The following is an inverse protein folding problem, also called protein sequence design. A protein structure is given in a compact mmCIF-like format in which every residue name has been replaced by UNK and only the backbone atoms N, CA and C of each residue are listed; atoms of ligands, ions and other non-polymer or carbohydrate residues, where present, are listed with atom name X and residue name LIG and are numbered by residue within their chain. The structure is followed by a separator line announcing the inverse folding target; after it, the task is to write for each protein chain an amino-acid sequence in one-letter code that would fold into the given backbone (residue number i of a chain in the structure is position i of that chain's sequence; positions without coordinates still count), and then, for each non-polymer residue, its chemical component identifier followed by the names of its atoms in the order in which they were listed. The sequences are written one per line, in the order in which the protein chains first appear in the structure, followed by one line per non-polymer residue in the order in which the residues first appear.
data_IF_946440799339
#
_entry.id   IF_946440799339
#
_cell.length_a   1.000
_cell.length_b   1.000
_cell.length_c   1.000
_cell.angle_alpha   90.00
_cell.angle_beta   90.00
_cell.angle_gamma   90.00
#
_symmetry.space_group_name_H-M   'P 1'
#
loop_
_entity.id
_entity.type
_entity.pdbx_description
1 polymer ?
#
# COMPACT_ATOMS: atom_id res chain seq x y z
N UNK A 1 -3.68 -22.09 4.67
CA UNK A 1 -3.35 -20.48 5.08
C UNK A 1 -3.97 -19.87 3.52
N UNK A 2 -3.46 -20.52 2.61
CA UNK A 2 -3.38 -19.51 1.19
C UNK A 2 -4.99 -19.95 0.99
N UNK A 3 -5.88 -20.96 1.10
CA UNK A 3 -7.34 -20.65 0.89
C UNK A 3 -8.04 -19.76 1.96
N UNK A 4 -7.19 -19.07 2.73
CA UNK A 4 -7.97 -18.30 3.71
C UNK A 4 -7.86 -16.79 2.75
N UNK A 5 -6.53 -16.81 2.49
CA UNK A 5 -5.93 -15.19 1.50
C UNK A 5 -7.10 -15.21 0.53
N UNK A 6 -6.99 -16.14 -0.49
CA UNK A 6 -7.98 -16.00 -1.29
C UNK A 6 -9.41 -15.90 -1.30
N UNK A 7 -10.09 -15.93 -0.11
CA UNK A 7 -11.07 -16.25 0.28
C UNK A 7 -11.36 -15.03 0.88
N UNK A 8 -10.60 -14.17 0.98
CA UNK A 8 -10.77 -13.14 1.88
C UNK A 8 -10.35 -11.91 1.12
N UNK A 9 -9.38 -12.45 0.05
CA UNK A 9 -9.53 -11.34 -1.49
C UNK A 9 -10.17 -11.41 -2.19
N UNK A 10 -11.23 -12.32 -2.15
CA UNK A 10 -12.58 -12.69 -2.96
C UNK A 10 -13.47 -11.53 -2.21
N UNK A 11 -13.59 -11.99 -1.10
CA UNK A 11 -14.79 -11.37 -0.25
C UNK A 11 -14.63 -9.76 -0.18
N UNK A 12 -13.42 -9.67 0.36
CA UNK A 12 -13.16 -7.82 0.00
C UNK A 12 -13.01 -7.05 -1.25
N UNK A 13 -12.89 -8.07 -2.30
CA UNK A 13 -13.17 -7.23 -3.83
C UNK A 13 -14.64 -6.94 -4.07
N UNK A 14 -15.38 -7.93 -3.70
CA UNK A 14 -17.07 -7.40 -3.46
C UNK A 14 -17.27 -6.14 -3.12
N UNK A 15 -16.56 -6.00 -2.10
CA UNK A 15 -16.83 -4.92 -1.08
C UNK A 15 -16.01 -3.74 -1.57
N UNK A 16 -14.63 -3.79 -1.95
CA UNK A 16 -13.95 -2.84 -2.84
C UNK A 16 -15.01 -2.63 -3.80
N UNK A 17 -15.62 -3.05 -5.01
CA UNK A 17 -15.87 -3.13 -5.82
C UNK A 17 -17.54 -1.89 -6.08
N UNK A 18 -18.35 -2.68 -4.79
CA UNK A 18 -19.39 -1.45 -4.00
C UNK A 18 -18.87 -0.47 -3.81
N UNK A 19 -18.15 -0.42 -2.71
CA UNK A 19 -17.30 1.26 -2.73
C UNK A 19 -16.97 1.69 -3.52
N UNK A 20 -16.15 1.36 -4.94
CA UNK A 20 -15.91 2.17 -5.65
C UNK A 20 -16.85 2.57 -6.58
N UNK A 21 -17.79 1.76 -6.65
CA UNK A 21 -19.59 2.36 -7.57
C UNK A 21 -19.72 2.99 -6.81
N UNK A 22 -20.16 2.92 -5.65
CA UNK A 22 -20.96 3.85 -4.95
C UNK A 22 -19.87 5.16 -4.25
N UNK A 23 -19.18 5.26 -4.59
CA UNK A 23 -18.04 6.39 -4.75
C UNK A 23 -18.56 7.78 -4.94
N UNK A 24 -18.55 8.11 -6.21
CA UNK A 24 -19.33 9.02 -6.74
C UNK A 24 -20.70 9.88 -5.73
N UNK A 25 -21.31 8.93 -5.20
CA UNK A 25 -22.33 8.94 -4.44
C UNK A 25 -22.18 9.36 -3.01
N UNK A 26 -21.31 8.81 -2.67
CA UNK A 26 -20.62 8.98 -1.51
C UNK A 26 -19.93 10.69 -1.23
N UNK A 27 -19.20 10.74 -2.36
CA UNK A 27 -18.48 12.30 -2.35
C UNK A 27 -19.43 13.21 -2.06
N UNK A 28 -20.72 13.49 -2.55
CA UNK A 28 -21.47 14.30 -2.56
C UNK A 28 -22.44 14.65 -0.86
N UNK A 29 -22.08 13.64 -0.09
CA UNK A 29 -23.13 13.53 0.97
C UNK A 29 -22.25 13.35 2.12
N UNK A 30 -20.98 12.45 1.84
CA UNK A 30 -20.03 12.30 3.37
C UNK A 30 -18.59 12.93 2.57
N UNK A 31 -18.01 13.40 4.10
CA UNK A 31 -16.47 13.73 4.26
C UNK A 31 -15.67 12.85 3.75
N UNK A 32 -14.56 13.37 3.33
CA UNK A 32 -13.11 12.66 2.84
C UNK A 32 -13.05 11.82 4.32
N UNK A 33 -13.02 12.44 5.18
CA UNK A 33 -12.31 11.68 6.55
C UNK A 33 -13.31 10.65 6.54
N UNK A 34 -14.03 10.39 6.52
CA UNK A 34 -15.47 8.54 6.41
C UNK A 34 -14.37 7.80 5.45
N UNK A 35 -14.02 8.10 4.52
CA UNK A 35 -14.01 7.58 2.95
C UNK A 35 -12.40 7.03 3.57
N UNK A 36 -11.45 7.78 4.27
CA UNK A 36 -10.35 7.85 4.40
C UNK A 36 -10.28 6.19 5.90
N UNK A 37 -11.21 6.46 6.37
CA UNK A 37 -11.62 5.54 8.09
C UNK A 37 -12.32 4.06 7.34
N UNK A 38 -12.73 4.31 6.15
CA UNK A 38 -13.07 2.90 5.09
C UNK A 38 -12.30 1.99 5.16
N UNK A 39 -11.45 2.94 4.01
CA UNK A 39 -10.43 2.28 3.23
C UNK A 39 -9.43 1.92 4.37
N UNK A 40 -9.15 2.54 5.55
CA UNK A 40 -8.06 2.08 6.68
C UNK A 40 -8.33 0.70 7.41
N UNK A 41 -10.22 0.42 7.66
CA UNK A 41 -10.65 -0.90 7.72
C UNK A 41 -10.62 -2.20 6.93
N UNK A 42 -10.52 -1.86 5.40
CA UNK A 42 -10.44 -2.48 4.54
C UNK A 42 -9.29 -3.04 4.29
N UNK A 43 -8.18 -2.04 4.81
CA UNK A 43 -6.69 -2.14 4.71
C UNK A 43 -6.10 -2.99 5.38
N UNK A 44 -6.39 -2.62 6.81
CA UNK A 44 -6.50 -3.91 8.17
C UNK A 44 -7.01 -5.58 8.01
N UNK A 45 -8.07 -5.23 7.36
CA UNK A 45 -8.71 -6.70 7.11
C UNK A 45 -8.39 -7.28 5.86
N UNK A 46 -7.81 -6.51 5.44
CA UNK A 46 -6.78 -7.27 4.33
C UNK A 46 -5.57 -8.14 4.51
N UNK A 47 -4.92 -7.22 5.44
CA UNK A 47 -3.45 -7.81 6.36
C UNK A 47 -3.96 -8.74 7.37
N UNK A 48 -4.92 -8.96 8.22
CA UNK A 48 -5.47 -9.85 9.20
C UNK A 48 -6.26 -10.49 8.88
N UNK A 49 -6.33 -11.59 8.35
CA UNK A 49 -6.82 -13.16 8.60
C UNK A 49 -7.50 -13.43 9.56
N UNK A 50 -8.54 -12.96 9.92
CA UNK A 50 -9.73 -12.91 10.91
C UNK A 50 -10.74 -13.43 10.27
N UNK A 51 -10.65 -14.97 10.65
CA UNK A 51 -12.15 -15.71 10.59
C UNK A 51 -13.27 -15.14 11.18
N UNK A 52 -14.22 -14.32 10.50
CA UNK A 52 -15.12 -14.35 10.77
C UNK A 52 -16.42 -15.91 10.52
N UNK A 53 -16.85 -16.29 11.41
CA UNK A 53 -17.47 -17.49 11.05
C UNK A 53 -18.78 -16.99 10.95
N UNK A 54 -19.41 -17.16 10.17
CA UNK A 54 -20.67 -16.36 9.28
C UNK A 54 -21.04 -17.75 9.79
N UNK A 55 -22.62 -17.75 10.49
CA UNK A 55 -23.54 -18.99 10.51
C UNK A 55 -23.68 -19.25 9.31
N UNK A 56 -23.33 -20.98 9.17
CA UNK A 56 -23.42 -22.09 7.97
C UNK A 56 -24.03 -21.48 6.72
N UNK A 57 -23.53 -20.67 5.65
CA UNK A 57 -24.30 -20.99 4.40
C UNK A 57 -24.72 -21.88 4.15
N UNK A 58 -26.10 -22.26 3.54
CA UNK A 58 -26.62 -23.52 2.95
C UNK A 58 -26.02 -24.09 1.85
N UNK A 59 -24.80 -23.81 1.40
CA UNK A 59 -24.62 -24.32 0.36
C UNK A 59 -22.90 -24.86 0.74
N UNK A 60 -23.02 -26.07 0.75
CA UNK A 60 -21.78 -27.04 0.72
C UNK A 60 -21.05 -26.90 -0.20
N UNK A 61 -20.44 -26.51 -1.18
CA UNK A 61 -19.34 -26.91 -2.11
C UNK A 61 -17.92 -27.59 -1.55
N UNK A 62 -18.29 -28.98 -1.75
CA UNK A 62 -17.32 -29.43 -1.44
C UNK A 62 -16.15 -29.68 -2.50
N UNK A 63 -15.13 -29.06 -2.05
CA UNK A 63 -13.94 -28.87 -3.36
C UNK A 63 -13.16 -29.98 -2.73
N UNK A 64 -12.61 -30.85 -4.36
CA UNK A 64 -11.72 -32.38 -3.43
C UNK A 64 -10.86 -32.22 -3.38
N UNK A 65 -10.67 -32.27 -2.05
CA UNK A 65 -9.27 -32.40 -1.28
C UNK A 65 -7.73 -32.28 -1.86
N UNK A 66 -7.57 -33.14 -3.13
CA UNK A 66 -6.21 -33.13 -3.29
C UNK A 66 -6.46 -33.60 -4.41
N UNK A 67 -5.97 -32.25 -5.26
CA UNK A 67 -5.35 -33.00 -7.08
C UNK A 67 -3.66 -33.11 -6.67
N UNK A 68 -3.94 -34.57 -6.14
CA UNK A 68 -2.25 -35.09 -6.46
C UNK A 68 -1.52 -35.26 -8.17
N UNK A 69 -0.81 -34.80 -8.38
CA UNK A 69 -0.41 -34.66 -9.52
C UNK A 69 0.72 -35.78 -10.32
N UNK A 70 1.08 -36.56 -9.17
CA UNK A 70 1.74 -37.58 -8.95
C UNK A 70 1.89 -38.77 -8.09
N UNK A 71 0.63 -39.81 -8.05
CA UNK A 71 0.66 -40.71 -7.36
C UNK A 71 1.26 -41.96 -8.30
N UNK A 72 2.78 -42.30 -8.43
CA UNK A 72 2.75 -43.75 -8.93
C UNK A 72 1.84 -44.78 -7.85
N UNK A 73 0.90 -45.25 -8.38
CA UNK A 73 0.32 -46.05 -7.69
C UNK A 73 1.17 -47.90 -7.82
N UNK A 74 1.42 -48.19 -6.70
CA UNK A 74 2.54 -49.56 -6.43
C UNK A 74 1.43 -50.52 -6.83
N UNK A 75 1.97 -51.66 -7.95
CA UNK A 75 1.04 -52.27 -8.78
C UNK A 75 0.35 -53.31 -7.41
N UNK A 76 -1.00 -53.65 -7.78
CA UNK A 76 -2.02 -54.45 -6.71
C UNK A 76 -1.07 -55.40 -6.66
N UNK A 77 -0.49 -56.40 -5.86
CA UNK A 77 -0.42 -57.55 -5.62
C UNK A 77 -1.30 -57.96 -5.24
N UNK A 78 -2.30 -58.99 -6.33
CA UNK A 78 -3.30 -59.72 -6.08
C UNK A 78 -2.47 -60.88 -4.63
N UNK A 79 -2.96 -60.73 -3.57
CA UNK A 79 -2.74 -61.84 -2.49
C UNK A 79 -3.73 -62.78 -2.73
N UNK A 80 -3.68 -63.59 -3.74
CA UNK A 80 -4.06 -65.81 -3.79
C UNK A 80 -3.84 -66.09 -1.88
N UNK A 81 -5.05 -66.05 -1.53
CA UNK A 81 -4.86 -66.87 -0.12
C UNK A 81 -4.41 -68.18 -0.42
N UNK A 82 -3.07 -68.40 0.30
CA UNK A 82 -3.08 -69.82 0.55
C UNK A 82 -1.68 -69.39 1.63
N UNK A 83 -2.30 -69.61 3.15
CA UNK A 83 -1.34 -70.05 3.92
C UNK A 83 -0.14 -70.80 4.43
N UNK A 84 0.97 -69.51 3.83
CA UNK A 84 1.98 -69.50 4.26
C UNK A 84 2.90 -68.44 5.54
N UNK A 85 3.28 -68.89 6.58
CA UNK A 85 3.71 -67.88 7.64
C UNK A 85 5.06 -67.80 7.17
N UNK A 86 6.07 -67.15 6.94
CA UNK A 86 6.79 -66.54 7.04
C UNK A 86 7.51 -66.14 8.42
N UNK A 87 8.25 -66.53 9.05
CA UNK A 87 8.87 -66.02 10.18
C UNK A 87 10.37 -65.34 9.83
N UNK A 88 10.11 -64.18 8.99
CA UNK A 88 11.36 -63.07 8.66
C UNK A 88 10.84 -61.98 9.40
N UNK A 89 12.10 -61.41 10.53
CA UNK A 89 11.98 -60.10 10.76
C UNK A 89 12.64 -59.47 9.50
N UNK A 90 11.80 -59.11 8.81
CA UNK A 90 11.38 -57.93 7.79
C UNK A 90 11.35 -56.32 8.62
N UNK A 91 12.95 -56.24 9.15
CA UNK A 91 13.15 -54.44 9.83
C UNK A 91 11.81 -53.63 8.49
N UNK A 92 11.02 -52.31 8.72
CA UNK A 92 10.54 -52.06 8.00
C UNK A 92 11.50 -50.72 7.01
N UNK A 93 11.95 -51.41 5.55
CA UNK A 93 12.52 -50.87 4.82
C UNK A 93 11.50 -49.54 4.83
N UNK A 94 12.55 -48.10 6.06
CA UNK A 94 11.92 -46.75 5.40
C UNK A 94 12.74 -46.20 4.16
N UNK A 95 11.13 -46.48 3.25
CA UNK A 95 11.11 -46.15 1.96
C UNK A 95 11.09 -44.34 1.99
N UNK A 96 12.71 -44.06 1.68
CA UNK A 96 13.31 -42.36 1.79
C UNK A 96 11.56 -41.61 0.74
N UNK A 97 10.75 -41.41 1.15
CA UNK A 97 10.11 -40.63 0.44
C UNK A 97 10.75 -39.58 -0.12
N UNK A 98 10.95 -39.14 -1.36
CA UNK A 98 11.77 -37.76 -1.63
C UNK A 98 10.08 -37.23 -1.78
N UNK A 99 11.17 -35.53 -0.94
CA UNK A 99 9.22 -34.74 -0.43
C UNK A 99 8.81 -34.43 -2.01
N UNK A 100 7.46 -35.05 -1.88
CA UNK A 100 6.52 -34.75 -2.88
C UNK A 100 6.26 -33.16 -2.75
N UNK A 101 6.31 -32.26 -3.42
CA UNK A 101 5.83 -31.22 -3.31
C UNK A 101 4.29 -30.80 -4.00
N UNK A 102 3.84 -31.09 -2.95
CA UNK A 102 2.31 -31.04 -3.13
C UNK A 102 1.93 -29.71 -3.91
N UNK A 103 0.93 -29.01 -4.96
CA UNK A 103 0.70 -27.79 -6.00
C UNK A 103 0.52 -27.12 -4.34
N UNK A 104 -0.32 -27.30 -3.54
CA UNK A 104 -0.47 -26.14 -2.73
C UNK A 104 0.70 -25.65 -2.25
N UNK A 105 1.75 -26.41 -1.79
CA UNK A 105 3.12 -25.63 -1.51
C UNK A 105 3.64 -25.30 -2.09
N UNK A 106 3.65 -25.52 -3.72
CA UNK A 106 3.60 -24.98 -4.61
C UNK A 106 3.06 -23.69 -4.88
N UNK A 107 1.82 -22.68 -5.11
CA UNK A 107 1.10 -22.27 -4.88
C UNK A 107 1.53 -21.19 -3.94
N UNK A 108 1.91 -21.70 -2.59
CA UNK A 108 1.76 -21.45 -1.61
C UNK A 108 3.54 -20.18 -1.82
N UNK A 109 4.45 -20.76 -2.54
CA UNK A 109 5.75 -20.58 -2.75
C UNK A 109 5.75 -19.23 -3.38
N UNK A 110 5.19 -19.54 -4.87
CA UNK A 110 4.42 -18.85 -5.77
C UNK A 110 3.84 -17.16 -5.14
N UNK A 111 2.90 -17.97 -4.54
CA UNK A 111 2.05 -16.38 -3.76
C UNK A 111 2.73 -15.40 -3.03
N UNK A 112 4.25 -16.41 -2.09
CA UNK A 112 4.81 -15.67 -0.64
C UNK A 112 5.88 -14.91 -1.72
N UNK A 113 6.83 -15.21 -2.16
CA UNK A 113 7.48 -14.67 -3.36
C UNK A 113 7.18 -13.78 -4.28
N UNK A 114 6.23 -13.93 -4.66
CA UNK A 114 5.41 -12.59 -5.27
C UNK A 114 5.17 -11.64 -4.22
N UNK A 115 4.25 -11.82 -3.25
CA UNK A 115 4.34 -10.35 -2.17
C UNK A 115 5.48 -10.21 -1.56
N UNK A 116 6.10 -10.74 -0.97
CA UNK A 116 7.82 -10.11 -0.60
C UNK A 116 8.37 -9.32 -1.99
N UNK A 117 8.33 -9.80 -2.73
CA UNK A 117 9.02 -9.33 -4.40
C UNK A 117 8.35 -7.80 -4.24
N UNK A 118 7.17 -8.04 -4.46
CA UNK A 118 6.69 -6.66 -4.71
C UNK A 118 6.57 -5.84 -3.60
N UNK A 119 6.46 -6.40 -1.96
CA UNK A 119 6.87 -5.43 -1.09
C UNK A 119 8.29 -4.70 -1.27
N UNK A 120 9.39 -5.43 -1.29
CA UNK A 120 11.03 -5.29 -1.59
C UNK A 120 10.76 -4.15 -2.57
N UNK A 121 10.28 -4.67 -3.59
CA UNK A 121 10.20 -3.45 -4.59
C UNK A 121 9.78 -1.84 -4.71
N UNK A 122 8.65 -1.90 -3.00
CA UNK A 122 8.83 -0.53 -2.87
C UNK A 122 9.87 0.14 -2.09
N UNK A 123 10.24 -0.52 -1.12
CA UNK A 123 10.92 -0.34 -0.27
C UNK A 123 12.44 0.34 -0.90
N UNK A 124 12.54 -0.86 -2.04
CA UNK A 124 13.78 -0.81 -2.19
C UNK A 124 13.65 0.57 -3.35
N UNK A 125 12.69 0.77 -4.06
CA UNK A 125 12.62 2.11 -4.75
C UNK A 125 12.35 3.51 -3.81
N UNK A 126 12.03 2.95 -2.82
CA UNK A 126 11.78 4.49 -1.34
C UNK A 126 13.36 4.55 -1.18
N UNK A 127 14.20 3.65 -0.67
CA UNK A 127 15.32 3.80 -0.27
C UNK A 127 16.43 4.86 -1.69
N UNK A 128 16.08 3.97 -3.10
CA UNK A 128 16.75 4.61 -4.07
C UNK A 128 16.37 6.34 -4.08
N UNK A 129 15.18 6.47 -3.86
CA UNK A 129 14.50 7.98 -4.11
C UNK A 129 15.51 8.52 -2.99
N UNK A 130 15.57 8.00 -1.84
CA UNK A 130 16.14 8.82 -0.77
C UNK A 130 17.01 9.38 -0.92
N UNK A 131 17.87 7.81 -1.68
CA UNK A 131 19.65 8.36 -2.08
C UNK A 131 20.21 9.27 -2.92
N UNK A 132 19.14 9.10 -4.08
CA UNK A 132 19.19 9.95 -5.37
C UNK A 132 18.70 11.78 -4.60
N UNK A 133 18.13 11.98 -3.93
CA UNK A 133 17.61 13.12 -3.91
C UNK A 133 18.37 13.84 -2.86
N UNK A 134 18.80 12.93 -1.45
CA UNK A 134 19.70 13.41 -0.69
C UNK A 134 20.66 14.49 -1.01
N UNK A 135 21.55 14.50 -2.12
CA UNK A 135 22.87 15.01 -2.35
C UNK A 135 22.34 16.74 -3.23
N UNK A 136 21.06 17.11 -3.82
CA UNK A 136 20.54 17.91 -4.49
C UNK A 136 19.27 18.39 -3.18
N UNK A 137 19.38 18.39 -2.27
CA UNK A 137 18.49 18.72 -0.83
C UNK A 137 19.67 19.83 0.18
N UNK A 138 19.84 20.58 0.51
CA UNK A 138 20.16 21.70 1.44
C UNK A 138 19.27 22.06 2.19
N UNK A 139 19.69 22.42 3.55
CA UNK A 139 19.02 22.99 4.71
C UNK A 139 17.93 24.30 4.56
N UNK A 140 17.10 23.89 4.74
CA UNK A 140 16.53 25.33 4.71
C UNK A 140 16.15 25.81 6.24
N UNK A 141 16.32 27.13 6.21
CA UNK A 141 16.35 27.69 7.64
C UNK A 141 15.06 29.09 7.11
N UNK A 142 13.31 28.67 7.65
CA UNK A 142 12.90 29.08 7.42
C UNK A 142 11.88 29.49 8.46
N UNK A 143 11.82 30.78 8.88
CA UNK A 143 11.77 31.22 10.00
C UNK A 143 9.95 30.77 10.08
N UNK A 144 8.98 31.07 9.01
CA UNK A 144 7.29 30.85 9.01
C UNK A 144 7.40 29.36 9.59
N UNK A 145 8.00 28.54 9.23
CA UNK A 145 7.85 26.74 9.80
C UNK A 145 7.45 26.93 10.99
N UNK A 146 8.09 27.64 12.35
CA UNK A 146 8.04 27.96 13.80
C UNK A 146 7.06 28.37 13.68
N UNK A 147 5.88 29.33 13.16
CA UNK A 147 4.94 30.15 12.96
C UNK A 147 3.68 28.92 13.37
N UNK A 148 4.26 28.18 11.77
CA UNK A 148 3.35 27.17 11.55
C UNK A 148 2.95 26.26 12.81
N UNK A 149 4.06 25.89 13.34
CA UNK A 149 4.00 24.79 14.41
C UNK A 149 3.95 25.20 15.93
N UNK A 150 3.80 26.46 15.85
CA UNK A 150 2.54 27.08 16.90
C UNK A 150 1.51 27.27 16.85
N UNK A 151 1.48 27.66 15.36
CA UNK A 151 -0.56 27.82 15.02
C UNK A 151 -1.17 26.30 15.21
N UNK A 152 -0.32 25.63 14.80
CA UNK A 152 -0.57 23.78 14.85
C UNK A 152 -0.44 23.03 16.57
N UNK A 153 -0.11 23.93 17.30
CA UNK A 153 0.38 22.98 18.19
C UNK A 153 1.44 21.61 18.28
N UNK A 154 1.97 21.61 17.21
CA UNK A 154 2.90 20.46 17.33
C UNK A 154 3.98 20.54 17.74
N UNK A 155 4.60 19.12 18.93
CA UNK A 155 5.70 19.16 19.35
C UNK A 155 6.67 18.53 18.61
N UNK A 156 6.44 18.45 17.33
CA UNK A 156 7.35 17.67 16.87
C UNK A 156 7.73 18.25 15.30
N UNK A 157 9.37 19.11 15.59
CA UNK A 157 9.89 19.68 14.50
C UNK A 157 10.80 19.16 13.39
N UNK A 158 9.65 18.74 12.22
CA UNK A 158 10.67 18.36 10.83
C UNK A 158 11.58 18.65 11.09
N UNK A 159 12.38 18.01 9.93
CA UNK A 159 13.57 18.42 8.80
C UNK A 159 13.18 18.89 8.17
N UNK A 160 13.56 20.45 7.76
CA UNK A 160 13.29 21.05 6.39
C UNK A 160 14.27 21.45 5.39
N UNK A 161 14.34 20.80 4.08
CA UNK A 161 15.11 20.59 3.07
C UNK A 161 14.54 21.30 1.70
N UNK A 162 15.15 22.45 1.21
CA UNK A 162 15.16 22.65 -0.29
C UNK A 162 16.02 21.68 -1.05
N UNK A 163 15.03 21.07 -2.46
CA UNK A 163 15.77 19.87 -3.17
C UNK A 163 15.45 20.62 -4.15
N UNK A 164 16.33 21.06 -5.02
CA UNK A 164 16.26 21.47 -6.30
C UNK A 164 15.73 20.29 -7.70
N UNK A 165 15.33 18.82 -6.88
CA UNK A 165 15.46 17.68 -8.03
C UNK A 165 13.74 17.32 -7.81
N UNK A 166 13.07 17.80 -7.13
CA UNK A 166 11.29 17.57 -6.95
C UNK A 166 10.70 19.16 -7.61
N UNK A 167 9.76 18.69 -7.88
CA UNK A 167 8.27 19.14 -8.65
C UNK A 167 7.60 19.57 -7.82
N UNK A 168 7.52 19.39 -6.66
CA UNK A 168 6.07 19.60 -5.65
C UNK A 168 6.62 19.39 -4.23
N UNK A 169 5.82 19.71 -2.88
CA UNK A 169 5.97 19.89 -1.92
C UNK A 169 6.20 18.22 -1.33
N UNK A 170 6.95 17.37 -0.57
CA UNK A 170 6.51 16.24 -0.02
C UNK A 170 7.01 16.07 1.17
N UNK A 171 6.05 14.69 2.26
CA UNK A 171 6.90 14.33 3.32
C UNK A 171 7.51 12.87 2.94
N UNK A 172 8.93 12.81 3.79
CA UNK A 172 9.38 11.78 3.97
C UNK A 172 9.89 11.32 5.70
N UNK A 173 10.12 9.79 5.11
CA UNK A 173 10.81 9.66 6.37
C UNK A 173 9.60 9.33 7.73
N UNK A 174 9.51 7.92 7.93
CA UNK A 174 9.24 7.50 9.30
C UNK A 174 9.14 7.80 10.27
N UNK A 175 10.16 7.90 10.67
CA UNK A 175 10.66 7.75 12.11
C UNK A 175 11.25 9.62 12.46
N UNK A 176 11.83 9.99 11.46
CA UNK A 176 12.51 11.56 11.58
C UNK A 176 11.53 12.50 10.27
N UNK A 177 10.31 12.52 10.66
CA UNK A 177 10.02 13.27 9.48
C UNK A 177 10.64 14.67 8.97
N UNK A 178 10.87 14.61 7.66
CA UNK A 178 11.42 15.23 6.74
C UNK A 178 10.40 16.09 5.89
N UNK A 179 10.42 17.99 5.27
CA UNK A 179 9.54 18.20 4.47
C UNK A 179 10.95 18.45 3.71
N UNK A 180 10.01 18.29 2.49
CA UNK A 180 11.21 18.54 1.01
C UNK A 180 10.14 19.31 0.46
N UNK A 181 10.86 20.28 -0.11
CA UNK A 181 10.53 21.92 -0.76
C UNK A 181 11.00 21.91 -1.99
N UNK A 182 10.38 22.00 -3.03
CA UNK A 182 11.01 22.52 -4.50
C UNK A 182 12.17 23.75 -4.27
N UNK A 183 13.10 23.71 -4.69
CA UNK A 183 13.80 25.19 -5.10
C UNK A 183 13.37 26.19 -5.99
N UNK A 184 11.92 26.60 -5.67
CA UNK A 184 11.05 27.77 -6.31
C UNK A 184 10.95 28.73 -5.09
N UNK A 185 10.88 30.31 -6.05
CA UNK A 185 10.28 31.44 -4.95
C UNK A 185 8.96 30.79 -4.69
N UNK A 186 8.56 31.14 -3.02
CA UNK A 186 7.13 31.09 -2.16
C UNK A 186 6.97 32.31 -1.60
N UNK A 187 6.16 33.19 -1.37
CA UNK A 187 5.67 33.75 -1.09
C UNK A 187 5.50 33.46 0.57
N UNK A 188 5.76 34.21 1.82
CA UNK A 188 5.60 34.04 2.82
C UNK A 188 3.92 33.21 3.18
N UNK A 189 3.21 33.41 3.00
CA UNK A 189 1.60 33.07 2.85
C UNK A 189 1.75 31.86 1.92
N UNK A 190 1.87 31.65 0.70
CA UNK A 190 2.53 30.40 -0.03
C UNK A 190 2.88 29.32 0.78
N UNK A 191 4.50 29.93 1.38
CA UNK A 191 4.84 28.53 2.14
C UNK A 191 4.12 28.62 3.67
N UNK A 192 3.50 29.61 4.16
CA UNK A 192 2.53 28.58 5.60
C UNK A 192 1.41 28.03 5.38
N UNK A 193 0.77 28.04 3.57
CA UNK A 193 -0.39 27.01 3.30
C UNK A 193 0.14 25.57 2.97
N UNK A 194 1.40 25.36 2.50
CA UNK A 194 2.35 24.68 2.14
C UNK A 194 2.79 23.70 2.74
N UNK A 195 3.46 24.12 3.94
CA UNK A 195 3.48 23.77 5.87
C UNK A 195 2.90 23.44 6.25
N UNK A 196 1.26 23.79 6.52
CA UNK A 196 0.09 23.40 7.19
C UNK A 196 -0.22 22.32 6.69
N UNK A 197 -0.15 22.06 5.16
CA UNK A 197 -0.86 20.93 4.29
C UNK A 197 0.70 20.02 5.00
N UNK A 198 1.85 19.83 4.52
CA UNK A 198 2.68 18.90 5.28
C UNK A 198 2.82 19.07 6.24
N UNK A 199 2.71 19.60 7.14
CA UNK A 199 2.19 19.33 9.25
C UNK A 199 1.40 18.32 9.17
N UNK A 200 0.16 18.59 8.36
CA UNK A 200 -1.15 17.96 8.97
C UNK A 200 -1.16 16.42 8.06
N UNK A 201 0.19 16.43 7.27
CA UNK A 201 0.27 15.12 7.17
C UNK A 201 1.30 13.72 8.37
N UNK A 202 2.16 14.77 8.59
CA UNK A 202 3.03 14.47 9.90
C UNK A 202 1.96 14.08 10.97
N UNK A 203 1.40 15.36 11.54
CA UNK A 203 0.02 14.80 12.41
C UNK A 203 -0.36 13.67 12.42
N UNK A 204 -1.01 13.59 11.11
CA UNK A 204 -2.16 12.07 10.64
C UNK A 204 -1.37 11.12 11.13
N UNK A 205 -0.56 11.22 10.50
CA UNK A 205 0.70 10.11 10.48
C UNK A 205 0.50 8.91 9.42
N UNK A 206 -0.30 9.93 8.20
CA UNK A 206 -0.27 9.35 6.77
C UNK A 206 1.07 9.18 6.23
N UNK A 207 1.84 8.92 6.24
CA UNK A 207 3.52 7.94 5.76
C UNK A 207 2.86 6.05 6.23
N UNK A 208 2.13 6.02 7.61
CA UNK A 208 2.26 4.93 8.15
C UNK A 208 0.60 4.23 7.56
N UNK A 209 -0.20 5.24 7.38
CA UNK A 209 -1.13 4.68 6.18
C UNK A 209 -0.77 4.34 5.18
N UNK A 210 0.05 4.94 4.20
CA UNK A 210 0.69 4.47 3.07
C UNK A 210 1.85 2.98 2.98
N UNK A 211 1.85 2.98 4.42
CA UNK A 211 2.49 1.81 4.17
C UNK A 211 1.84 0.46 4.37
N UNK A 212 0.84 0.40 5.46
CA UNK A 212 -0.39 -0.21 5.64
C UNK A 212 -0.87 -0.75 4.15
N UNK A 213 -1.40 0.45 3.36
CA UNK A 213 -1.65 -0.04 1.95
C UNK A 213 -1.09 -0.36 1.08
N UNK A 214 0.60 -0.37 1.14
CA UNK A 214 1.22 -0.79 0.48
C UNK A 214 1.49 -2.37 1.03
N UNK A 215 1.38 -2.29 2.15
CA UNK A 215 1.86 -4.03 2.62
C UNK A 215 0.10 -5.05 2.11
N UNK A 216 -0.87 -4.26 2.43
CA UNK A 216 -2.41 -5.22 1.86
C UNK A 216 -2.10 -5.32 0.14
N UNK A 217 -1.47 -4.34 -0.29
CA UNK A 217 -1.30 -4.33 -1.66
C UNK A 217 -0.31 -5.64 -2.37
N UNK A 218 0.77 -5.58 -1.45
CA UNK A 218 1.83 -7.29 -1.41
C UNK A 218 1.43 -8.19 -1.17
N UNK A 219 0.36 -8.30 -0.15
CA UNK A 219 -0.15 -9.81 0.43
C UNK A 219 -1.20 -10.44 -0.88
N UNK A 220 -2.09 -8.68 -1.52
CA UNK A 220 -2.61 -9.27 -2.60
C UNK A 220 -2.34 -9.08 -3.77
N UNK A 221 -1.43 -8.62 -4.35
CA UNK A 221 -0.26 -8.55 -5.31
C UNK A 221 -0.70 -9.46 -6.53
N UNK A 222 -1.39 -9.98 -6.64
CA UNK A 222 -2.54 -10.67 -7.94
C UNK A 222 -3.72 -9.98 -8.43
N UNK A 223 -4.45 -8.98 -7.33
CA UNK A 223 -5.89 -8.87 -6.91
C UNK A 223 -6.11 -7.46 -7.66
N UNK A 224 -6.48 -7.33 -8.49
CA UNK A 224 -6.39 -5.63 -10.08
C UNK A 224 -7.35 -4.82 -8.68
N UNK A 225 -8.35 -5.28 -7.96
CA UNK A 225 -8.97 -4.29 -7.62
C UNK A 225 -8.58 -3.60 -6.21
N UNK A 226 -7.75 -4.69 -5.20
CA UNK A 226 -6.94 -4.07 -4.55
C UNK A 226 -5.90 -2.82 -4.42
N UNK A 227 -5.58 -2.37 -6.04
CA UNK A 227 -4.30 -1.42 -6.74
C UNK A 227 -5.42 -0.12 -6.94
N UNK A 228 -7.24 -0.66 -7.51
CA UNK A 228 -7.95 0.38 -7.49
C UNK A 228 -8.50 0.98 -6.40
N UNK A 229 -8.54 -0.05 -5.14
CA UNK A 229 -8.66 0.18 -3.60
C UNK A 229 -7.54 1.29 -3.10
N UNK A 230 -6.07 0.86 -3.25
CA UNK A 230 -5.38 2.08 -2.78
C UNK A 230 -5.05 3.04 -3.89
N UNK A 231 -4.92 3.19 -5.03
CA UNK A 231 -5.21 4.37 -5.87
C UNK A 231 -6.54 5.38 -5.15
N UNK A 232 -7.62 4.85 -5.01
CA UNK A 232 -8.74 5.39 -4.22
C UNK A 232 -8.58 5.85 -2.89
N UNK A 233 -7.90 4.80 -1.85
CA UNK A 233 -7.31 5.28 -0.77
C UNK A 233 -6.59 6.85 -0.47
N UNK A 234 -5.48 6.93 -1.34
CA UNK A 234 -3.92 7.89 -1.31
C UNK A 234 -5.60 9.27 -1.85
N UNK A 235 -5.83 8.93 -2.79
CA UNK A 235 -6.74 10.18 -3.46
C UNK A 235 -8.02 10.64 -2.09
N UNK A 236 -8.48 9.89 -1.30
CA UNK A 236 -9.34 10.21 -0.04
C UNK A 236 -8.49 10.75 0.76
N UNK A 237 -6.99 10.42 1.11
CA UNK A 237 -6.18 11.06 1.52
C UNK A 237 -5.91 12.39 1.62
N UNK A 238 -5.75 12.76 0.92
CA UNK A 238 -4.99 13.90 0.45
C UNK A 238 -5.98 14.70 0.73
N UNK A 239 -7.74 14.62 -0.28
CA UNK A 239 -9.02 15.05 -0.02
C UNK A 239 -9.01 15.31 1.61
N UNK A 240 -9.06 14.07 2.49
CA UNK A 240 -9.35 14.23 3.75
C UNK A 240 -8.22 15.47 4.37
N UNK A 241 -6.87 15.58 3.67
CA UNK A 241 -5.97 16.11 4.29
C UNK A 241 -6.38 17.55 4.03
N UNK A 242 -6.74 18.34 3.02
CA UNK A 242 -7.21 19.47 2.36
C UNK A 242 -8.37 19.65 3.53
N UNK A 243 -9.60 19.29 3.50
CA UNK A 243 -10.34 19.22 4.29
C UNK A 243 -10.47 19.51 6.20
N UNK A 244 -9.10 19.22 6.56
CA UNK A 244 -8.88 19.24 7.97
C UNK A 244 -7.73 20.70 7.52
N UNK A 245 -6.96 21.22 6.82
CA UNK A 245 -6.58 22.04 6.42
C UNK A 245 -7.50 23.28 6.71
N UNK A 246 -8.31 22.99 5.99
CA UNK A 246 -9.29 24.79 5.58
C UNK A 246 -10.11 24.45 6.72
N UNK A 247 -10.74 23.54 7.47
CA UNK A 247 -11.77 23.23 8.70
C UNK A 247 -11.92 24.15 9.38
N UNK A 248 -11.32 25.01 9.68
CA UNK A 248 -11.95 25.98 10.57
C UNK A 248 -10.76 27.78 10.18
N UNK A 249 -10.80 27.39 9.32
CA UNK A 249 -10.24 29.10 8.17
C UNK A 249 -11.21 29.68 8.00
N UNK A 250 -11.06 30.99 7.68
CA UNK A 250 -11.64 32.03 6.85
C UNK A 250 -12.18 31.80 5.14
N UNK A 251 -12.58 32.74 4.50
CA UNK A 251 -12.84 32.46 2.92
C UNK A 251 -11.53 33.32 2.98
N UNK A 252 -11.02 34.46 3.06
CA UNK A 252 -9.61 34.46 2.71
C UNK A 252 -8.29 33.47 2.22
N UNK A 253 -8.18 32.68 3.43
CA UNK A 253 -7.42 31.70 3.74
C UNK A 253 -7.74 30.76 2.46
N UNK A 254 -8.67 29.90 2.34
CA UNK A 254 -9.75 29.29 1.35
C UNK A 254 -8.95 29.08 -0.02
N UNK A 255 -9.53 30.28 -0.45
CA UNK A 255 -9.05 31.02 -1.04
C UNK A 255 -7.62 30.75 -1.30
N UNK A 256 -7.01 31.55 -1.02
CA UNK A 256 -5.68 31.33 -0.87
C UNK A 256 -4.72 29.92 -0.64
N UNK A 257 -4.95 28.90 -0.25
CA UNK A 257 -5.04 28.02 -0.02
C UNK A 257 -5.53 26.88 -1.37
N UNK A 258 -6.40 27.44 -1.94
CA UNK A 258 -7.07 26.86 -2.96
C UNK A 258 -5.73 27.19 -4.65
N UNK A 259 -5.80 28.32 -4.79
CA UNK A 259 -4.66 28.95 -5.17
C UNK A 259 -3.38 28.25 -5.36
N UNK A 260 -2.58 27.96 -4.05
CA UNK A 260 -1.51 27.70 -4.19
C UNK A 260 -1.41 26.28 -4.29
N UNK A 261 -2.41 25.82 -3.91
CA UNK A 261 -2.24 24.31 -4.23
C UNK A 261 -2.45 23.87 -5.64
N UNK A 262 -3.29 24.55 -6.40
CA UNK A 262 -3.20 24.87 -7.90
C UNK A 262 -2.22 24.99 -8.42
N UNK A 263 -1.36 26.01 -8.05
CA UNK A 263 -0.30 26.36 -8.49
C UNK A 263 0.90 24.98 -8.44
N UNK A 264 0.99 24.46 -7.25
CA UNK A 264 1.66 23.33 -6.84
C UNK A 264 1.42 21.98 -7.99
N UNK A 265 0.10 22.15 -8.23
CA UNK A 265 -0.24 20.96 -9.25
C UNK A 265 0.69 21.40 -10.93
N UNK A 266 -0.01 22.46 -11.52
CA UNK A 266 0.56 22.95 -12.64
C UNK A 266 2.22 23.08 -12.61
N UNK A 267 2.93 23.34 -11.78
CA UNK A 267 4.38 22.95 -11.57
C UNK A 267 4.47 21.58 -11.96
N UNK A 268 3.93 20.96 -11.45
CA UNK A 268 4.11 19.16 -11.31
C UNK A 268 4.26 19.31 -12.72
N UNK A 269 3.04 19.45 -13.29
CA UNK A 269 2.47 19.00 -14.52
C UNK A 269 3.36 19.32 -15.48
N UNK A 270 3.81 20.58 -15.74
CA UNK A 270 4.47 21.02 -16.42
C UNK A 270 6.30 20.62 -16.62
N UNK A 271 6.71 20.35 -15.14
CA UNK A 271 8.11 19.77 -15.17
C UNK A 271 7.84 17.90 -14.97
N UNK A 272 6.83 17.18 -15.29
CA UNK A 272 6.64 15.55 -15.95
C UNK A 272 6.53 16.22 -18.06
N UNK A 273 5.91 17.12 -17.85
CA UNK A 273 6.10 17.08 -19.27
C UNK A 273 7.19 17.67 -20.19
N UNK A 274 8.10 18.85 -19.22
CA UNK A 274 9.30 18.81 -19.75
C UNK A 274 10.35 17.20 -19.73
N UNK A 275 10.52 17.06 -19.09
CA UNK A 275 10.88 15.49 -18.49
C UNK A 275 10.68 14.65 -19.73
N UNK A 276 9.13 14.29 -20.34
CA UNK A 276 8.39 13.25 -21.22
C UNK A 276 9.58 14.19 -22.54
N UNK A 277 9.56 15.79 -22.55
CA UNK A 277 9.83 16.01 -23.79
C UNK A 277 11.52 16.25 -24.13
N UNK A 278 12.55 16.66 -22.67
CA UNK A 278 13.61 16.29 -23.15
C UNK A 278 14.09 14.62 -23.31
N UNK A 279 13.39 13.88 -22.49
CA UNK A 279 14.05 12.90 -22.70
C UNK A 279 14.12 12.02 -24.27
N UNK A 280 13.63 12.61 -24.94
CA UNK A 280 13.71 12.11 -26.60
C UNK A 280 14.87 12.76 -27.75
N UNK A 281 15.93 13.84 -26.61
CA UNK A 281 17.13 14.37 -27.18
C UNK A 281 18.03 14.33 -26.59
N UNK A 282 18.91 12.98 -26.36
CA UNK A 282 20.29 13.05 -25.78
C UNK A 282 20.31 11.63 -26.34
N UNK A 283 20.93 11.68 -27.90
CA UNK A 283 22.05 10.87 -28.45
C UNK A 283 23.13 11.54 -29.19
N UNK A 284 24.10 11.87 -28.88
CA UNK A 284 25.02 12.54 -29.40
C UNK A 284 26.53 11.80 -28.54
#
# INVERSE_FOLDING_TARGET
MLKNIFAISLSMSAVILLLLIVSPLLNKRYSAKWRYFIWLIIAIRLIIPVRIELPKAPVNISVPNQIVFFRQEGVPVMVTDDSYTPKGNTSPVSADYAPVITLQELLAVVWGTGAVGFFLYHIINYIIFKRKIKPHCKKANIGVLDDVLEDMKLKVKPQLLECSKIASPMMIGFLKPTILLPDIDYSNNELYVVLKHELTHIRRGDLWYKLLLITANSIHWFNPLVYLMVKAANRDLEYSCDDVVVKNSDMNFRKEYSLTILKAMQKTEKAVLSTYLNGGVSNE
#
